data_IF_373931833679
#
_entry.id   IF_373931833679
#
_cell.length_a   1.000
_cell.length_b   1.000
_cell.length_c   1.000
_cell.angle_alpha   90.00
_cell.angle_beta   90.00
_cell.angle_gamma   90.00
#
_symmetry.space_group_name_H-M   'P 1'
#
loop_
_entity.id
_entity.type
_entity.pdbx_description
1 polymer ?
#
# COMPACT_ATOMS: atom_id res chain seq x y z
N UNK A 1 -2.82 4.39 17.31
CA UNK A 1 -1.25 2.76 17.17
C UNK A 1 -2.47 1.59 17.73
N UNK A 2 -3.12 1.63 19.04
CA UNK A 2 -3.44 0.47 19.64
C UNK A 2 -4.61 -0.15 18.83
N UNK A 3 -5.32 0.22 17.54
CA UNK A 3 -6.91 -0.07 16.76
C UNK A 3 -5.78 -0.81 15.33
N UNK A 4 -4.60 0.00 14.72
CA UNK A 4 -4.08 -0.70 13.79
C UNK A 4 -2.73 -2.28 14.26
N UNK A 5 -2.42 -2.13 15.53
CA UNK A 5 -1.73 -3.30 15.79
C UNK A 5 -2.82 -4.79 16.45
N UNK A 6 -4.15 -4.51 15.93
CA UNK A 6 -4.92 -5.59 16.35
C UNK A 6 -5.00 -5.93 15.15
N UNK A 7 -4.81 -5.69 13.69
CA UNK A 7 -4.32 -6.28 12.46
C UNK A 7 -3.36 -6.81 12.42
N UNK A 8 -3.29 -8.42 11.39
CA UNK A 8 -2.17 -9.39 11.47
C UNK A 8 -2.73 -10.36 10.69
N UNK A 9 -1.65 -11.56 10.80
CA UNK A 9 -1.57 -12.89 10.23
C UNK A 9 -1.94 -13.53 11.60
N UNK A 10 -2.23 -14.31 12.66
CA UNK A 10 -2.35 -15.16 13.74
C UNK A 10 -2.98 -16.55 13.70
N UNK A 11 -2.34 -17.34 14.46
CA UNK A 11 -2.97 -18.43 14.66
C UNK A 11 -4.00 -18.83 15.50
N UNK A 12 -4.86 -19.17 15.78
CA UNK A 12 -6.23 -18.85 16.20
C UNK A 12 -6.24 -20.12 17.29
N UNK A 13 -6.84 -19.52 18.94
CA UNK A 13 -7.02 -20.51 19.91
C UNK A 13 -7.63 -21.71 19.46
N UNK A 14 -7.29 -22.89 19.90
CA UNK A 14 -7.31 -24.47 19.57
C UNK A 14 -6.29 -25.55 19.35
N UNK A 15 -7.03 -26.58 19.17
CA UNK A 15 -5.63 -27.37 19.31
C UNK A 15 -5.04 -27.94 17.35
N UNK A 16 -6.41 -27.19 16.67
CA UNK A 16 -5.89 -27.95 15.02
C UNK A 16 -5.05 -26.48 14.47
N UNK A 17 -4.63 -25.73 15.19
CA UNK A 17 -3.55 -24.66 14.92
C UNK A 17 -3.96 -23.65 13.31
N UNK A 18 -5.61 -23.64 13.11
CA UNK A 18 -5.81 -22.70 12.29
C UNK A 18 -5.29 -21.35 12.13
N UNK A 19 -5.00 -20.98 10.91
CA UNK A 19 -4.69 -20.21 10.99
C UNK A 19 -6.06 -18.95 10.48
N UNK A 20 -5.66 -17.30 11.04
CA UNK A 20 -6.29 -16.47 10.34
C UNK A 20 -5.76 -15.30 10.09
N UNK A 21 -6.39 -14.41 9.35
CA UNK A 21 -5.81 -12.76 9.50
C UNK A 21 -6.72 -11.85 9.30
N UNK A 22 -6.72 -10.50 9.88
CA UNK A 22 -7.55 -9.53 10.15
C UNK A 22 -6.35 -8.52 8.64
N UNK A 23 -7.49 -8.31 7.83
CA UNK A 23 -6.52 -6.40 7.07
C UNK A 23 -7.79 -5.49 7.37
N UNK A 24 -6.68 -4.75 7.99
CA UNK A 24 -7.33 -3.26 8.20
C UNK A 24 -7.10 -2.17 6.81
N UNK A 25 -8.55 -1.49 6.58
CA UNK A 25 -8.08 -0.47 5.35
C UNK A 25 -9.12 0.34 5.65
N UNK A 26 -8.01 1.99 6.01
CA UNK A 26 -8.77 2.60 6.76
C UNK A 26 -8.64 4.00 5.98
N UNK A 27 -10.28 4.32 5.23
CA UNK A 27 -10.48 5.77 4.64
C UNK A 27 -9.73 6.87 5.66
N UNK A 28 -8.73 7.88 5.05
CA UNK A 28 -8.43 8.67 5.73
C UNK A 28 -8.29 10.57 4.58
N UNK A 29 -9.52 11.10 5.33
CA UNK A 29 -10.27 12.19 4.20
C UNK A 29 -9.31 13.85 5.00
N UNK A 30 -8.39 13.72 4.82
CA UNK A 30 -7.88 14.81 4.99
C UNK A 30 -7.97 16.29 4.76
N UNK A 31 -8.43 17.28 5.33
CA UNK A 31 -8.78 18.83 5.27
C UNK A 31 -8.22 19.55 3.85
N UNK A 32 -8.79 19.87 3.01
CA UNK A 32 -8.41 20.16 1.98
C UNK A 32 -7.16 19.55 1.21
N UNK A 33 -6.99 17.76 1.66
CA UNK A 33 -5.61 16.88 0.92
C UNK A 33 -4.85 17.12 1.47
N UNK A 34 -4.64 18.05 2.35
CA UNK A 34 -3.11 18.42 3.17
C UNK A 34 -3.08 16.88 4.35
N UNK A 35 -2.27 16.22 3.74
CA UNK A 35 -1.21 15.24 4.17
C UNK A 35 -0.08 15.36 5.63
N UNK A 36 -0.33 16.98 5.61
CA UNK A 36 0.50 17.17 6.77
C UNK A 36 -0.25 16.92 8.25
N UNK A 37 -1.81 17.06 8.02
CA UNK A 37 -2.52 17.07 9.10
C UNK A 37 -2.51 15.99 10.19
N UNK A 38 -2.53 16.42 11.83
CA UNK A 38 -2.01 15.13 12.83
C UNK A 38 -2.82 13.67 12.25
N UNK A 39 -4.56 13.32 11.88
CA UNK A 39 -4.53 12.07 11.86
C UNK A 39 -3.77 11.25 10.41
N UNK A 40 -3.52 12.13 9.58
CA UNK A 40 -2.86 11.26 8.36
C UNK A 40 -1.71 11.40 8.64
N UNK A 41 -0.76 11.94 9.29
CA UNK A 41 0.60 11.80 9.69
C UNK A 41 0.62 10.32 11.05
N UNK A 42 -0.39 10.58 11.95
CA UNK A 42 -0.39 9.22 12.77
C UNK A 42 -0.76 8.10 12.05
N UNK A 43 -1.32 7.87 11.09
CA UNK A 43 -1.81 7.19 10.44
C UNK A 43 -0.36 6.60 9.66
N UNK A 44 -0.18 7.21 8.71
CA UNK A 44 0.86 7.10 8.12
C UNK A 44 2.05 6.31 8.79
N UNK A 45 2.32 6.79 10.01
CA UNK A 45 3.54 6.50 11.37
C UNK A 45 2.80 4.70 11.46
N UNK A 46 1.88 4.67 11.23
CA UNK A 46 1.43 2.70 11.70
C UNK A 46 1.21 1.95 10.72
N UNK A 47 0.69 2.48 9.34
CA UNK A 47 -0.04 1.84 8.41
C UNK A 47 1.35 1.19 7.59
N UNK A 48 1.69 0.40 7.02
CA UNK A 48 2.56 -0.80 6.05
C UNK A 48 2.32 -0.17 4.92
N UNK A 49 1.38 0.09 4.02
CA UNK A 49 1.10 0.60 2.70
C UNK A 49 0.15 1.83 3.06
N UNK A 50 0.17 2.87 2.33
CA UNK A 50 -0.37 3.88 1.91
C UNK A 50 -0.89 4.32 -0.08
N UNK A 51 -2.11 4.07 -0.02
CA UNK A 51 -2.84 4.92 -1.80
C UNK A 51 -3.24 6.09 -1.44
N UNK A 52 -2.30 6.92 -1.95
CA UNK A 52 -2.49 8.64 -2.17
C UNK A 52 -3.26 9.39 -3.39
N UNK A 53 -4.82 9.45 -3.13
CA UNK A 53 -5.11 9.38 -3.80
C UNK A 53 -5.49 11.41 -3.94
N UNK A 54 -5.66 11.29 -5.53
CA UNK A 54 -5.37 12.85 -6.19
C UNK A 54 -5.95 13.60 -6.49
N UNK A 55 -6.77 14.42 -6.56
CA UNK A 55 -8.03 15.10 -7.42
C UNK A 55 -7.15 15.40 -8.71
N UNK A 56 -6.19 15.35 -8.95
CA UNK A 56 -5.32 16.19 -10.37
C UNK A 56 -5.85 14.68 -11.66
N UNK A 57 -5.46 13.24 -10.81
CA UNK A 57 -6.08 12.26 -11.63
C UNK A 57 -6.98 11.78 -12.20
N UNK A 58 -8.02 12.17 -10.78
CA UNK A 58 -9.41 12.77 -11.25
C UNK A 58 -10.35 13.52 -12.10
N UNK A 59 -9.58 14.56 -11.95
CA UNK A 59 -10.24 15.67 -12.99
C UNK A 59 -9.53 14.93 -14.42
N UNK A 60 -8.56 14.53 -14.62
CA UNK A 60 -8.04 13.87 -15.96
C UNK A 60 -8.78 12.34 -16.12
N UNK A 61 -9.49 11.92 -15.50
CA UNK A 61 -10.73 10.51 -15.59
C UNK A 61 -9.30 9.20 -15.32
N UNK A 62 -8.00 9.68 -14.68
CA UNK A 62 -7.39 8.34 -14.56
C UNK A 62 -8.20 7.68 -13.14
N UNK A 63 -8.89 6.69 -13.26
CA UNK A 63 -9.02 5.57 -12.40
C UNK A 63 -8.43 4.31 -12.46
N UNK A 64 -8.01 3.71 -11.20
CA UNK A 64 -8.17 4.43 -10.17
C UNK A 64 -7.63 5.80 -9.96
N UNK A 65 -7.79 6.52 -8.98
CA UNK A 65 -6.72 7.91 -8.26
C UNK A 65 -6.02 7.99 -8.26
N UNK A 66 -5.33 6.77 -8.00
CA UNK A 66 -4.08 6.78 -6.81
C UNK A 66 -2.74 7.27 -7.36
N UNK A 67 -1.74 7.98 -6.99
CA UNK A 67 -0.74 8.75 -7.57
C UNK A 67 0.55 7.59 -7.54
N UNK A 68 1.15 7.05 -8.39
CA UNK A 68 2.02 5.84 -8.22
C UNK A 68 3.46 6.25 -7.75
N UNK A 69 3.70 7.56 -7.44
CA UNK A 69 5.21 7.73 -7.12
C UNK A 69 4.96 8.39 -5.22
N UNK A 70 3.04 8.60 -4.88
CA UNK A 70 3.38 9.55 -3.84
C UNK A 70 2.97 8.10 -3.13
N UNK A 71 2.22 6.84 -3.54
CA UNK A 71 1.69 5.82 -2.98
C UNK A 71 3.13 4.71 -2.41
N UNK A 72 2.85 4.13 -1.30
CA UNK A 72 4.06 3.07 -0.76
C UNK A 72 3.76 1.67 -0.67
N UNK A 73 4.06 0.93 -0.94
CA UNK A 73 3.85 -0.54 0.05
C UNK A 73 5.57 -1.07 0.91
N UNK A 74 5.60 -1.47 1.98
CA UNK A 74 6.02 -2.30 2.75
C UNK A 74 6.51 -3.61 2.46
N UNK A 75 4.92 -4.29 2.28
CA UNK A 75 5.11 -5.41 1.74
C UNK A 75 6.07 -6.18 0.44
N UNK A 76 6.65 -4.87 -0.27
CA UNK A 76 6.77 -5.67 -1.81
C UNK A 76 7.97 -6.71 -1.77
N UNK A 77 9.17 -6.29 -0.70
CA UNK A 77 9.99 -7.41 -0.31
C UNK A 77 9.95 -8.36 0.28
N UNK A 78 8.71 -8.72 1.22
CA UNK A 78 8.29 -9.47 1.76
C UNK A 78 7.53 -10.72 0.65
N UNK A 79 6.90 -9.84 -0.21
CA UNK A 79 6.13 -10.88 -0.74
C UNK A 79 6.93 -11.61 -2.42
N UNK A 80 8.13 -10.99 -2.59
CA UNK A 80 9.03 -11.05 -3.68
C UNK A 80 8.39 -12.50 -4.07
N UNK A 81 9.16 -13.45 -3.17
CA UNK A 81 9.28 -15.02 -3.33
C UNK A 81 7.98 -15.61 -3.68
N UNK A 82 6.64 -15.11 -3.30
CA UNK A 82 5.91 -15.49 -3.28
C UNK A 82 5.23 -14.82 -5.05
N UNK A 83 5.89 -13.83 -5.23
CA UNK A 83 5.20 -13.06 -6.96
C UNK A 83 5.86 -14.27 -7.73
N UNK A 84 7.43 -14.76 -7.49
CA UNK A 84 8.39 -15.35 -8.28
C UNK A 84 7.55 -16.64 -8.46
N UNK A 85 7.59 -17.41 -7.48
CA UNK A 85 6.78 -18.79 -7.53
C UNK A 85 5.71 -18.91 -8.19
N UNK A 86 4.89 -17.84 -7.52
CA UNK A 86 3.08 -18.08 -8.11
C UNK A 86 2.46 -17.05 -9.19
N UNK A 87 3.32 -16.08 -9.74
CA UNK A 87 3.40 -15.51 -10.73
C UNK A 87 3.90 -15.65 -11.50
N UNK A 88 5.24 -14.79 -11.62
CA UNK A 88 6.08 -14.95 -12.88
C UNK A 88 7.32 -14.86 -11.96
N UNK A 89 8.24 -15.88 -12.39
CA UNK A 89 9.93 -15.36 -12.24
C UNK A 89 10.78 -13.86 -12.44
N UNK A 90 10.01 -13.16 -13.19
CA UNK A 90 10.81 -11.94 -13.78
C UNK A 90 9.72 -10.85 -12.96
N UNK A 91 8.67 -10.95 -11.86
CA UNK A 91 7.43 -10.36 -11.76
C UNK A 91 8.05 -8.71 -11.33
N UNK A 92 9.07 -8.82 -10.10
CA UNK A 92 9.83 -8.08 -9.44
C UNK A 92 10.54 -7.48 -10.52
N UNK A 93 11.05 -7.56 -11.28
CA UNK A 93 12.02 -7.32 -12.13
C UNK A 93 11.09 -5.83 -13.36
N UNK A 94 10.07 -6.68 -13.83
CA UNK A 94 9.04 -6.14 -14.85
C UNK A 94 8.42 -4.71 -14.43
N UNK A 95 7.69 -4.91 -12.27
CA UNK A 95 7.45 -4.04 -11.87
C UNK A 95 8.56 -2.95 -11.31
N UNK A 96 9.47 -2.96 -11.06
CA UNK A 96 10.36 -2.04 -11.40
C UNK A 96 10.88 -1.42 -12.45
N UNK A 97 11.48 -2.08 -13.27
CA UNK A 97 11.37 -1.38 -14.83
C UNK A 97 10.24 -0.22 -15.17
N UNK A 98 8.55 -0.41 -14.50
CA UNK A 98 7.37 -0.03 -14.99
C UNK A 98 7.51 1.26 -13.99
N UNK A 99 8.04 0.86 -12.52
CA UNK A 99 8.22 1.81 -11.55
C UNK A 99 9.23 3.34 -12.45
N UNK A 100 9.96 2.77 -13.03
CA UNK A 100 11.75 3.57 -12.83
C UNK A 100 10.79 4.30 -14.22
N UNK A 101 10.51 4.03 -15.22
CA UNK A 101 9.98 4.88 -15.92
C UNK A 101 8.76 5.78 -15.84
N UNK A 102 7.78 4.88 -14.95
CA UNK A 102 6.77 6.35 -14.41
C UNK A 102 7.73 7.33 -13.82
N UNK A 103 8.92 7.12 -12.98
CA UNK A 103 9.98 7.89 -12.35
C UNK A 103 10.44 8.89 -13.19
N UNK A 104 11.06 8.41 -14.45
CA UNK A 104 11.49 9.15 -15.08
C UNK A 104 10.71 9.87 -16.42
N UNK A 105 9.26 9.69 -16.11
CA UNK A 105 8.35 10.27 -16.70
C UNK A 105 7.88 11.84 -15.97
N UNK A 106 7.60 11.73 -14.51
CA UNK A 106 7.83 12.16 -14.40
C UNK A 106 8.81 13.97 -13.83
N UNK A 107 9.93 13.28 -14.04
CA UNK A 107 10.94 14.22 -14.27
C UNK A 107 11.08 14.89 -15.62
N UNK A 108 10.76 14.65 -16.35
CA UNK A 108 10.24 15.44 -18.19
C UNK A 108 9.95 16.48 -18.15
#
# INVERSE_FOLDING_TARGET
VEFYERAGRVICLGRDKREASLTTIGAVSPPGGDLSEPVTQATLRVVRVFWALVAELAYQRHFPAIHWLRSYSLYLDDLRDYFAEEVAPEWMELRGEAMALLQKEDEL
#
